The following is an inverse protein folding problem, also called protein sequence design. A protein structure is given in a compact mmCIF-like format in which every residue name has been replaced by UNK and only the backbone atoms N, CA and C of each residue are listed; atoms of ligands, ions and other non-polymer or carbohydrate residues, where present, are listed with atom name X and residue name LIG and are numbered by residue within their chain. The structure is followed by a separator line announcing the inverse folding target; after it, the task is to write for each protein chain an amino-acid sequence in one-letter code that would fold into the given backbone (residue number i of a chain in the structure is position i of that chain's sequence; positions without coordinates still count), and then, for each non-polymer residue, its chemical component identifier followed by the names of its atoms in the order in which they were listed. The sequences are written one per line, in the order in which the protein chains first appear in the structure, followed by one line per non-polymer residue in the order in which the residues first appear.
data_IF_664643085373
#
_entry.id   IF_664643085373
#
_cell.length_a   1.000
_cell.length_b   1.000
_cell.length_c   1.000
_cell.angle_alpha   90.00
_cell.angle_beta   90.00
_cell.angle_gamma   90.00
#
_symmetry.space_group_name_H-M   'P 1'
#
loop_
_entity.id
_entity.type
_entity.pdbx_description
1 polymer ?
#
# COMPACT_ATOMS: atom_id res chain seq x y z
N UNK A 1 -22.85 11.18 9.68
CA UNK A 1 -22.85 9.25 9.40
C UNK A 1 -23.36 9.37 8.53
N UNK A 2 -22.54 7.90 7.93
CA UNK A 2 -23.07 6.91 7.15
C UNK A 2 -23.27 5.55 7.08
N UNK A 3 -24.25 5.13 7.38
CA UNK A 3 -24.17 3.66 7.76
C UNK A 3 -24.45 2.51 6.28
N UNK A 4 -23.88 1.44 6.12
CA UNK A 4 -24.42 0.01 5.54
C UNK A 4 -24.08 -1.04 6.08
N UNK A 5 -23.91 -1.90 5.51
CA UNK A 5 -24.30 -3.33 6.80
C UNK A 5 -22.63 -3.66 6.93
N UNK A 6 -21.71 -2.98 6.34
CA UNK A 6 -20.26 -3.28 6.78
C UNK A 6 -19.47 -2.00 6.99
N UNK A 7 -20.02 -1.03 6.96
CA UNK A 7 -19.05 0.55 6.65
C UNK A 7 -19.90 1.54 7.47
N UNK A 8 -19.12 2.06 8.28
CA UNK A 8 -19.63 3.11 8.86
C UNK A 8 -18.83 4.13 9.03
N UNK A 9 -19.08 5.52 8.17
CA UNK A 9 -18.27 6.56 8.14
C UNK A 9 -18.62 7.69 8.55
N UNK A 10 -18.05 8.36 9.18
CA UNK A 10 -18.24 9.82 9.83
C UNK A 10 -17.57 10.72 9.86
N UNK A 11 -17.72 11.87 9.93
CA UNK A 11 -16.81 13.02 9.62
C UNK A 11 -17.26 14.39 10.11
N UNK A 12 -16.80 15.67 10.41
CA UNK A 12 -17.53 16.96 10.60
C UNK A 12 -18.37 17.34 9.77
N UNK A 13 -18.25 16.85 8.57
CA UNK A 13 -19.05 17.32 7.47
C UNK A 13 -19.34 16.98 6.28
N UNK A 14 -20.18 16.43 5.35
CA UNK A 14 -20.44 15.89 4.90
C UNK A 14 -22.06 16.14 3.39
N UNK A 15 -21.55 15.74 2.49
CA UNK A 15 -22.83 16.28 1.33
C UNK A 15 -23.06 14.77 0.73
N UNK A 16 -24.29 14.92 -0.13
CA UNK A 16 -24.89 13.63 -0.69
C UNK A 16 -25.67 14.25 -2.06
N UNK A 17 -25.11 13.95 -3.44
CA UNK A 17 -25.60 14.63 -4.30
C UNK A 17 -26.67 13.60 -5.21
N UNK A 18 -27.49 13.13 -4.72
CA UNK A 18 -28.57 11.70 -5.42
C UNK A 18 -28.55 11.63 -6.89
N UNK A 19 -28.25 13.36 -7.84
CA UNK A 19 -28.11 13.07 -9.16
C UNK A 19 -26.74 12.82 -9.66
N UNK A 20 -25.72 12.84 -8.94
CA UNK A 20 -24.48 12.19 -9.32
C UNK A 20 -24.33 10.78 -8.49
N UNK A 21 -25.05 10.42 -7.28
CA UNK A 21 -24.67 9.54 -6.64
C UNK A 21 -22.89 9.60 -5.96
N UNK A 22 -22.40 10.81 -5.39
CA UNK A 22 -21.47 11.59 -5.07
C UNK A 22 -21.86 11.58 -3.00
N UNK A 23 -21.00 10.91 -3.07
CA UNK A 23 -20.97 11.40 -1.51
C UNK A 23 -19.38 12.47 -1.25
N UNK A 24 -19.60 13.70 -0.25
CA UNK A 24 -17.94 14.12 -0.03
C UNK A 24 -17.85 14.40 1.55
N UNK A 25 -17.14 14.09 1.97
CA UNK A 25 -17.11 14.15 3.40
C UNK A 25 -15.52 14.80 4.05
N UNK A 26 -15.55 15.70 4.84
CA UNK A 26 -14.74 16.52 4.70
C UNK A 26 -14.60 16.70 6.58
N UNK A 27 -12.92 16.91 7.41
CA UNK A 27 -12.65 16.65 7.98
C UNK A 27 -12.94 16.00 9.10
N UNK A 28 -11.90 15.03 10.29
CA UNK A 28 -12.21 14.14 10.59
C UNK A 28 -12.76 12.97 10.17
N UNK A 29 -12.71 12.72 8.61
CA UNK A 29 -13.17 11.75 8.18
C UNK A 29 -12.75 10.05 8.34
N UNK A 30 -13.71 9.30 8.98
CA UNK A 30 -13.26 7.96 9.77
C UNK A 30 -14.09 7.19 8.76
N UNK A 31 -13.77 6.17 8.29
CA UNK A 31 -14.46 5.03 7.86
C UNK A 31 -13.94 3.40 8.51
N UNK A 32 -15.28 2.83 8.95
CA UNK A 32 -14.79 1.53 9.78
C UNK A 32 -15.24 0.38 9.11
N UNK A 33 -14.57 -0.13 8.55
CA UNK A 33 -14.97 -1.70 8.33
C UNK A 33 -14.34 -3.03 9.07
N UNK A 34 -15.30 -3.76 9.16
CA UNK A 34 -14.76 -5.07 9.98
C UNK A 34 -12.95 -5.26 9.76
N UNK A 35 -12.46 -5.16 8.81
CA UNK A 35 -11.46 -5.67 7.75
C UNK A 35 -10.10 -4.58 8.51
N UNK A 36 -11.08 -2.99 8.49
CA UNK A 36 -9.72 -2.01 8.15
C UNK A 36 -10.64 -0.40 8.76
N UNK A 37 -9.69 0.31 9.03
CA UNK A 37 -10.31 1.53 9.14
C UNK A 37 -9.23 2.92 8.58
N UNK A 38 -9.79 3.49 7.86
CA UNK A 38 -8.96 4.39 7.20
C UNK A 38 -9.95 5.68 7.51
N UNK A 39 -8.83 6.83 7.86
CA UNK A 39 -8.95 8.25 8.53
C UNK A 39 -8.18 8.75 7.09
N UNK A 40 -9.02 9.91 7.23
CA UNK A 40 -8.42 10.90 5.81
C UNK A 40 -8.90 12.34 6.54
N UNK A 41 -8.67 13.14 5.74
CA UNK A 41 -8.84 15.15 6.01
C UNK A 41 -10.30 15.30 5.08
N UNK A 42 -9.88 14.28 3.65
CA UNK A 42 -11.50 14.68 2.67
C UNK A 42 -11.39 12.83 2.45
N UNK A 43 -12.48 12.55 2.01
CA UNK A 43 -12.93 11.14 1.28
C UNK A 43 -14.28 11.77 0.62
N UNK A 44 -14.01 11.41 -0.75
CA UNK A 44 -15.36 11.52 -1.81
C UNK A 44 -15.81 9.82 -1.99
N UNK A 45 -16.30 9.63 -2.02
CA UNK A 45 -17.02 8.26 -2.20
C UNK A 45 -18.66 8.42 -3.07
N UNK A 46 -18.02 7.17 -4.05
CA UNK A 46 -19.57 6.89 -5.28
C UNK A 46 -19.99 5.75 -4.91
N UNK A 47 -21.46 5.56 -4.92
CA UNK A 47 -22.19 4.82 -4.32
C UNK A 47 -22.20 4.20 -5.55
N UNK A 48 -22.47 4.29 -7.12
CA UNK A 48 -22.24 4.04 -8.20
C UNK A 48 -21.69 2.86 -8.81
N UNK A 49 -20.20 3.87 -8.66
CA UNK A 49 -18.69 3.10 -9.02
C UNK A 49 -18.13 2.26 -7.79
N UNK A 50 -18.53 2.38 -7.00
CA UNK A 50 -18.16 1.51 -5.06
C UNK A 50 -16.57 2.39 -5.14
N UNK A 51 -15.90 3.08 -5.54
CA UNK A 51 -15.01 4.03 -5.72
C UNK A 51 -14.85 4.74 -4.44
N UNK A 52 -13.92 4.73 -3.62
CA UNK A 52 -13.28 5.65 -2.93
C UNK A 52 -12.27 6.35 -3.13
N UNK A 53 -12.40 8.03 -3.34
CA UNK A 53 -11.38 8.72 -3.33
C UNK A 53 -10.64 9.47 -2.38
N UNK A 54 -9.31 9.12 -1.93
CA UNK A 54 -8.49 9.64 -0.84
C UNK A 54 -7.81 11.24 -1.66
N UNK A 55 -8.17 12.58 -0.95
CA UNK A 55 -8.19 13.12 -1.52
C UNK A 55 -7.40 14.35 -0.07
N UNK A 56 -6.28 14.03 0.29
CA UNK A 56 -5.59 14.60 1.67
C UNK A 56 -4.72 13.40 2.21
N UNK A 57 -4.06 13.93 2.93
CA UNK A 57 -3.71 12.96 4.02
C UNK A 57 -4.69 11.51 4.77
N UNK A 58 -4.12 10.62 4.22
CA UNK A 58 -4.91 9.58 4.94
C UNK A 58 -4.07 8.30 5.25
N UNK A 59 -4.94 7.72 6.57
CA UNK A 59 -4.20 6.45 6.65
C UNK A 59 -5.23 5.17 6.68
N UNK A 60 -4.56 4.28 6.51
CA UNK A 60 -5.48 2.82 6.41
C UNK A 60 -5.32 1.80 6.86
N UNK A 61 -5.36 1.34 8.05
CA UNK A 61 -5.21 0.57 8.72
C UNK A 61 -5.94 -0.91 8.85
N UNK A 62 -5.13 -1.86 9.06
CA UNK A 62 -5.67 -3.48 8.52
C UNK A 62 -4.75 -4.71 8.86
N UNK A 63 -5.50 -4.97 10.25
CA UNK A 63 -5.00 -5.75 10.87
C UNK A 63 -2.92 -5.46 11.00
N UNK A 64 -2.00 -6.00 10.56
CA UNK A 64 -0.71 -5.36 10.62
C UNK A 64 -0.47 -4.47 9.40
N UNK A 65 -1.07 -3.92 8.49
CA UNK A 65 -0.84 -3.58 7.57
C UNK A 65 -1.02 -1.90 8.26
N UNK A 66 -0.37 -1.13 7.83
CA UNK A 66 -0.70 0.65 7.65
C UNK A 66 -0.54 1.11 6.37
N UNK A 67 -1.52 1.88 5.73
CA UNK A 67 -0.73 2.41 4.34
C UNK A 67 -0.95 3.68 5.21
N UNK A 68 0.02 4.72 4.74
CA UNK A 68 -0.10 6.22 4.48
C UNK A 68 -0.35 6.54 3.04
N UNK A 69 -1.43 7.80 2.33
CA UNK A 69 -1.18 8.25 0.92
C UNK A 69 -2.02 8.97 1.28
N UNK A 70 -1.60 10.30 0.37
CA UNK A 70 -2.06 11.65 0.43
C UNK A 70 -3.39 12.10 -0.73
N UNK A 71 -3.05 11.02 -1.96
CA UNK A 71 -3.81 11.03 -3.16
C UNK A 71 -4.08 9.60 -3.30
N UNK A 72 -5.46 8.84 -4.03
CA UNK A 72 -5.34 7.63 -4.33
C UNK A 72 -6.95 7.28 -4.50
N UNK A 73 -7.44 5.91 -4.27
CA UNK A 73 -8.47 5.65 -5.15
C UNK A 73 -8.58 3.94 -4.41
N UNK A 74 -9.45 3.74 -3.62
CA UNK A 74 -9.68 2.17 -3.45
C UNK A 74 -11.29 2.15 -3.71
N UNK A 75 -11.90 1.07 -4.51
CA UNK A 75 -12.44 0.19 -5.13
C UNK A 75 -12.82 -0.68 -3.84
N UNK A 76 -14.05 -0.40 -3.13
CA UNK A 76 -14.47 -1.43 -1.86
C UNK A 76 -15.28 -2.35 -2.43
N UNK A 77 -15.63 -2.36 -3.89
CA UNK A 77 -16.35 -3.93 -4.55
C UNK A 77 -15.32 -4.99 -4.62
N UNK A 78 -14.23 -4.72 -5.40
CA UNK A 78 -13.33 -5.52 -5.56
C UNK A 78 -11.49 -5.49 -4.55
N UNK A 79 -11.83 -4.77 -4.02
CA UNK A 79 -10.68 -4.78 -2.71
C UNK A 79 -8.95 -4.05 -3.59
N UNK A 80 -9.56 -3.38 -4.37
CA UNK A 80 -8.03 -3.17 -5.17
C UNK A 80 -7.94 -1.36 -4.69
N UNK A 81 -6.86 -1.07 -4.18
CA UNK A 81 -6.66 0.05 -4.30
C UNK A 81 -4.85 0.96 -4.87
N UNK A 82 -5.28 1.45 -5.98
CA UNK A 82 -4.39 2.30 -6.02
C UNK A 82 -3.91 3.49 -5.48
N UNK A 83 -2.82 4.14 -5.37
CA UNK A 83 -2.03 5.00 -4.02
C UNK A 83 -1.13 5.70 -4.86
N UNK A 84 -1.35 7.01 -4.88
CA UNK A 84 -0.28 7.76 -5.79
C UNK A 84 0.55 8.98 -4.84
N UNK A 85 1.56 9.54 -5.55
CA UNK A 85 2.10 10.38 -4.56
C UNK A 85 2.84 10.17 -3.53
N UNK A 86 3.72 9.42 -3.73
CA UNK A 86 5.08 8.33 -2.60
C UNK A 86 4.40 7.96 -1.26
N UNK A 87 3.41 7.11 -1.97
CA UNK A 87 2.74 6.48 -0.50
C UNK A 87 3.25 5.37 -0.11
N UNK A 88 2.89 5.06 1.45
CA UNK A 88 3.84 4.15 2.28
C UNK A 88 3.13 3.23 2.64
N UNK A 89 3.77 1.76 2.86
CA UNK A 89 3.14 0.38 3.40
C UNK A 89 3.62 0.29 4.46
N UNK A 90 3.18 -0.24 5.48
CA UNK A 90 4.16 -0.67 6.64
C UNK A 90 3.30 -2.04 7.04
N UNK A 91 4.27 -3.01 7.46
CA UNK A 91 3.91 -4.38 8.26
C UNK A 91 5.01 -4.72 8.25
N UNK A 92 4.81 -5.57 10.20
CA UNK A 92 5.69 -6.10 10.69
C UNK A 92 7.49 -5.68 10.58
N UNK A 93 7.87 -4.38 10.60
CA UNK A 93 8.87 -4.00 10.60
C UNK A 93 9.37 -4.09 9.18
N UNK A 94 8.57 -4.07 8.13
CA UNK A 94 8.39 -4.50 6.49
C UNK A 94 8.61 -2.51 6.09
N UNK A 95 8.63 -1.71 5.14
CA UNK A 95 8.22 -0.56 4.52
C UNK A 95 8.21 -0.62 3.17
N UNK A 96 7.47 0.07 2.34
CA UNK A 96 7.40 0.19 0.94
C UNK A 96 6.70 1.08 1.03
N UNK A 97 7.65 1.87 -0.15
CA UNK A 97 7.77 3.05 -0.68
C UNK A 97 7.61 3.51 -2.04
N UNK A 98 7.01 4.10 -2.91
CA UNK A 98 7.41 4.15 -4.42
C UNK A 98 6.50 5.62 -4.84
N UNK A 99 6.67 6.21 -6.06
CA UNK A 99 6.04 7.28 -6.58
C UNK A 99 4.17 6.10 -6.85
N UNK A 100 4.34 5.54 -7.25
CA UNK A 100 2.63 4.93 -6.99
C UNK A 100 2.89 3.43 -6.22
N UNK A 101 1.59 3.08 -5.58
CA UNK A 101 1.49 1.76 -5.16
C UNK A 101 -0.11 0.93 -5.47
N UNK A 102 0.21 -0.53 -6.05
CA UNK A 102 -0.72 -0.73 -6.51
C UNK A 102 -1.63 -1.81 -5.32
N UNK A 103 -2.65 -2.26 -4.76
CA UNK A 103 -2.60 -3.38 -4.03
C UNK A 103 -4.15 -3.65 -4.37
N UNK A 104 -3.78 -5.33 -4.25
CA UNK A 104 -4.93 -5.89 -4.57
C UNK A 104 -5.33 -6.71 -3.06
N UNK A 105 -6.19 -6.33 -2.67
CA UNK A 105 -6.71 -7.57 -0.76
C UNK A 105 -6.99 -8.76 -1.08
N UNK A 106 -7.82 -8.97 -2.21
CA UNK A 106 -8.20 -10.21 -2.66
C UNK A 106 -7.37 -11.10 -3.15
N UNK A 107 -6.62 -11.01 -3.88
CA UNK A 107 -5.64 -11.45 -4.30
C UNK A 107 -4.20 -11.60 -3.26
N UNK A 108 -4.06 -11.03 -2.38
CA UNK A 108 -3.10 -10.38 -1.65
C UNK A 108 -1.83 -10.01 -2.15
N UNK A 109 -1.92 -9.50 -2.87
CA UNK A 109 -0.61 -8.38 -3.41
C UNK A 109 -0.02 -6.91 -3.78
N UNK A 110 0.89 -6.61 -3.84
CA UNK A 110 0.88 -5.57 -4.04
C UNK A 110 2.04 -5.41 -5.32
N UNK A 111 1.90 -3.98 -5.58
CA UNK A 111 3.02 -4.09 -6.69
C UNK A 111 3.48 -2.19 -6.26
N UNK A 112 4.47 -1.55 -6.87
CA UNK A 112 5.32 -0.90 -6.61
C UNK A 112 6.19 -0.17 -7.81
N UNK A 113 5.86 1.20 -8.10
CA UNK A 113 6.62 1.73 -9.14
C UNK A 113 7.07 3.04 -8.67
N UNK A 114 8.22 3.29 -9.84
CA UNK A 114 9.20 4.33 -9.75
C UNK A 114 9.89 4.64 -8.03
N UNK A 115 11.07 4.77 -8.20
CA UNK A 115 11.85 5.07 -6.92
C UNK A 115 11.18 4.43 -5.61
N UNK A 116 11.14 2.62 -6.14
CA UNK A 116 10.81 2.26 -5.35
C UNK A 116 11.68 1.53 -4.35
N UNK A 117 11.30 1.58 -2.71
CA UNK A 117 12.16 1.39 -1.72
C UNK A 117 11.58 0.00 -0.77
N UNK A 118 12.25 -0.69 -0.51
CA UNK A 118 11.66 -1.64 0.20
C UNK A 118 12.73 -1.77 1.40
N UNK A 119 12.18 -1.62 2.67
CA UNK A 119 13.19 -1.92 3.78
C UNK A 119 12.65 -2.98 4.64
N UNK A 120 13.43 -3.91 4.91
CA UNK A 120 13.13 -5.00 6.28
C UNK A 120 13.48 -4.86 7.31
N UNK A 121 13.32 -4.24 8.82
CA UNK A 121 14.11 -3.96 9.33
C UNK A 121 14.33 -4.72 10.64
N UNK A 122 13.67 -5.75 10.15
CA UNK A 122 13.88 -7.17 11.24
C UNK A 122 14.92 -8.03 10.49
N UNK A 123 15.15 -8.46 9.24
CA UNK A 123 15.99 -8.82 8.54
C UNK A 123 17.19 -8.07 8.11
N UNK A 124 17.20 -6.85 8.42
CA UNK A 124 18.15 -6.07 8.02
C UNK A 124 18.61 -5.74 6.88
N UNK A 125 17.81 -5.80 5.54
CA UNK A 125 17.64 -5.42 4.36
C UNK A 125 17.10 -4.47 3.36
N UNK A 126 17.14 -4.44 2.50
CA UNK A 126 16.64 -2.95 1.71
C UNK A 126 17.09 -3.63 0.28
N UNK A 127 15.69 -3.35 -0.38
CA UNK A 127 15.99 -3.14 -1.67
C UNK A 127 14.78 -2.70 -2.28
N UNK A 128 15.76 -1.84 -3.36
CA UNK A 128 15.77 -0.82 -4.53
C UNK A 128 15.44 -1.03 -5.91
N UNK A 129 14.22 -0.65 -6.75
CA UNK A 129 14.26 -0.02 -8.11
C UNK A 129 13.23 0.45 -8.60
N UNK A 130 13.09 0.51 -9.95
CA UNK A 130 11.72 1.07 -10.12
C UNK A 130 10.33 0.37 -10.35
N UNK A 131 10.63 -0.74 -10.08
CA UNK A 131 9.54 -1.74 -10.23
C UNK A 131 9.28 -2.64 -8.92
N UNK A 132 8.64 -2.80 -7.76
CA UNK A 132 8.49 -4.26 -6.91
C UNK A 132 7.53 -4.64 -7.15
N UNK A 133 7.62 -5.82 -6.92
CA UNK A 133 6.17 -6.42 -6.59
C UNK A 133 6.11 -7.69 -4.70
N UNK A 134 5.29 -7.65 -4.84
CA UNK A 134 5.44 -8.35 -3.33
C UNK A 134 3.80 -9.24 -3.14
N UNK A 135 3.86 -10.32 -2.94
CA UNK A 135 2.78 -11.35 -2.67
C UNK A 135 2.71 -11.90 -1.33
N UNK A 136 1.93 -11.66 -0.70
CA UNK A 136 1.81 -11.81 1.07
C UNK A 136 1.40 -13.58 1.26
N UNK A 137 0.69 -14.17 0.63
CA UNK A 137 0.54 -15.50 0.52
C UNK A 137 1.38 -16.51 0.30
N UNK A 138 2.72 -16.31 -0.77
CA UNK A 138 3.79 -16.98 -1.30
C UNK A 138 4.87 -16.13 -0.02
N UNK A 139 5.18 -15.04 0.36
CA UNK A 139 5.87 -13.87 1.00
C UNK A 139 6.87 -14.15 -0.22
N UNK A 140 6.92 -13.95 -1.09
CA UNK A 140 7.59 -13.86 -2.82
C UNK A 140 7.92 -12.19 -2.90
N UNK A 141 8.85 -11.81 -3.16
CA UNK A 141 9.29 -10.37 -3.52
C UNK A 141 10.19 -10.32 -4.08
N UNK A 142 10.24 -9.70 -5.72
CA UNK A 142 11.06 -9.49 -6.30
C UNK A 142 11.37 -7.86 -6.84
N UNK A 143 12.25 -7.06 -6.94
CA UNK A 143 12.35 -5.85 -7.72
C UNK A 143 13.35 -6.17 -9.19
N UNK A 144 12.72 -5.28 -9.82
CA UNK A 144 13.61 -4.93 -11.42
C UNK A 144 13.85 -3.41 -11.81
N UNK A 145 14.35 -3.31 -12.90
CA UNK A 145 14.95 -1.75 -13.61
C UNK A 145 15.88 -1.18 -12.52
N UNK A 146 17.14 -1.17 -12.64
CA UNK A 146 17.89 -0.66 -11.69
C UNK A 146 18.04 -1.32 -9.96
N UNK A 147 17.81 -2.76 -10.15
CA UNK A 147 17.65 -3.12 -8.78
C UNK A 147 19.06 -3.54 -8.16
N UNK A 148 19.20 -2.92 -6.62
CA UNK A 148 19.82 -2.59 -5.53
C UNK A 148 19.40 -3.64 -4.75
N UNK A 149 20.03 -4.56 -4.42
CA UNK A 149 19.87 -5.14 -3.01
C UNK A 149 21.23 -4.75 -2.36
N UNK A 150 20.87 -4.47 -0.59
CA UNK A 150 21.50 -4.12 0.37
C UNK A 150 21.30 -5.15 1.36
N UNK A 151 22.29 -5.93 2.28
CA UNK A 151 22.63 -6.52 3.31
C UNK A 151 23.48 -6.07 4.50
N UNK A 152 22.82 -5.47 5.68
CA UNK A 152 23.45 -4.82 6.30
C UNK A 152 23.32 -5.59 7.64
N UNK A 153 22.99 -6.51 7.63
CA UNK A 153 22.37 -8.01 9.21
C UNK A 153 24.07 -8.01 10.14
N UNK A 154 25.59 -8.24 9.03
CA UNK A 154 26.43 -8.10 9.85
C UNK A 154 27.70 -7.32 10.30
N UNK A 155 27.02 -5.75 10.44
CA UNK A 155 27.62 -5.00 10.57
C UNK A 155 28.15 -4.16 9.52
N UNK A 156 28.85 -4.63 8.55
CA UNK A 156 29.05 -4.28 7.36
C UNK A 156 27.61 -3.82 6.22
N UNK A 157 27.91 -3.38 5.33
CA UNK A 157 26.93 -3.28 4.33
C UNK A 157 27.05 -3.86 2.79
N UNK A 158 26.76 -5.02 2.22
CA UNK A 158 26.83 -5.67 0.90
C UNK A 158 25.76 -5.44 0.10
N UNK A 159 26.63 -4.49 -0.85
CA UNK A 159 25.46 -4.39 -2.00
C UNK A 159 25.68 -5.21 -3.12
N UNK A 160 24.48 -5.57 -3.61
CA UNK A 160 24.21 -6.28 -5.04
C UNK A 160 23.45 -5.69 -6.35
N UNK A 161 23.91 -5.46 -7.01
CA UNK A 161 23.24 -4.75 -8.63
C UNK A 161 22.92 -5.74 -9.47
N UNK A 162 21.23 -5.89 -9.75
CA UNK A 162 21.07 -6.82 -10.67
C UNK A 162 19.67 -6.23 -11.39
N UNK A 163 19.92 -6.72 -12.80
CA UNK A 163 18.42 -6.25 -13.55
C UNK A 163 17.12 -6.46 -12.69
N UNK A 164 17.54 -7.84 -11.93
CA UNK A 164 16.37 -8.51 -11.21
C UNK A 164 17.17 -8.78 -9.99
N UNK A 165 16.30 -8.51 -9.48
CA UNK A 165 16.48 -9.09 -7.60
C UNK A 165 15.69 -9.74 -7.10
N UNK A 166 15.57 -10.74 -6.43
CA UNK A 166 14.22 -11.74 -5.61
C UNK A 166 14.61 -12.25 -4.12
N UNK A 167 13.69 -12.07 -3.46
CA UNK A 167 13.81 -11.77 -1.97
C UNK A 167 12.87 -13.03 -1.68
N UNK A 168 12.90 -14.05 -0.73
CA UNK A 168 11.75 -15.34 -0.16
C UNK A 168 12.32 -15.01 1.32
N UNK A 169 11.12 -14.53 1.88
CA UNK A 169 11.40 -14.04 3.61
C UNK A 169 11.19 -15.48 4.24
N UNK A 170 11.28 -16.68 3.73
CA UNK A 170 11.01 -18.02 4.44
C UNK A 170 12.37 -18.90 4.04
N UNK A 171 13.58 -18.44 3.35
CA UNK A 171 14.60 -19.16 2.85
C UNK A 171 15.85 -18.14 2.90
N UNK A 172 16.98 -18.86 4.08
CA UNK A 172 18.18 -17.99 4.25
C UNK A 172 19.34 -18.67 2.78
N UNK A 173 18.38 -18.04 1.36
CA UNK A 173 19.26 -18.06 0.68
C UNK A 173 19.25 -17.08 -0.88
N UNK A 174 20.64 -16.49 -0.86
CA UNK A 174 20.19 -15.27 -2.11
C UNK A 174 20.79 -16.48 -3.24
N UNK A 175 19.79 -16.71 -3.75
CA UNK A 175 19.84 -17.06 -5.19
C UNK A 175 19.87 -15.55 -6.13
N UNK A 176 21.16 -15.35 -6.47
CA UNK A 176 21.12 -14.36 -7.54
C UNK A 176 21.87 -15.26 -8.95
N UNK A 177 20.53 -15.07 -9.89
CA UNK A 177 20.55 -15.22 -11.14
C UNK A 177 21.15 -14.07 -12.28
N UNK A 178 22.35 -14.42 -11.96
CA UNK A 178 23.31 -13.91 -13.11
C UNK A 178 22.96 -14.30 -13.96
N UNK A 179 22.40 -13.65 -15.57
CA UNK A 179 22.35 -13.97 -16.56
C UNK A 179 23.23 -13.27 -17.59
#
# INVERSE_FOLDING_TARGET
TLMDEENVLTSEWGEYSPATKISVFNYDVKLVNPKFTLTSDTLRYSTATKIANILGPSDIVSDANHIYSELGFYNTQIGQAELLDRSVLTNEGKRLTGDSLFYDRVKGYGEAFDNVIMTDTVNKNMLTGDYCYYNELTKYAFATKKAVAVDYSQGDSLFMHADTSVSYTHLRAHETVLD
#
